data_IF_130083360272
#
_entry.id   IF_130083360272
#
_cell.length_a   1.000
_cell.length_b   1.000
_cell.length_c   1.000
_cell.angle_alpha   90.00
_cell.angle_beta   90.00
_cell.angle_gamma   90.00
#
_symmetry.space_group_name_H-M   'P 1'
#
loop_
_entity.id
_entity.type
_entity.pdbx_description
1 polymer ?
#
# COMPACT_ATOMS: atom_id res chain seq x y z
N UNK A 1 -16.04 -15.78 14.86
CA UNK A 1 -14.78 -15.93 14.39
C UNK A 1 -14.25 -14.24 14.04
N UNK A 2 -14.87 -13.25 15.43
CA UNK A 2 -14.55 -11.65 14.94
C UNK A 2 -13.39 -11.08 15.45
N UNK A 3 -12.68 -11.39 16.63
CA UNK A 3 -11.32 -11.79 17.05
C UNK A 3 -10.39 -12.10 16.19
N UNK A 4 -10.37 -12.10 15.08
CA UNK A 4 -9.38 -11.97 13.76
C UNK A 4 -9.95 -10.69 12.56
N UNK A 5 -10.80 -10.32 12.55
CA UNK A 5 -11.10 -9.34 11.31
C UNK A 5 -9.75 -8.07 11.45
N UNK A 6 -9.37 -8.48 10.24
CA UNK A 6 -8.37 -7.06 10.64
C UNK A 6 -9.23 -6.00 10.45
N UNK A 7 -10.24 -5.32 9.66
CA UNK A 7 -10.95 -4.26 9.80
C UNK A 7 -11.43 -3.92 10.97
N UNK A 8 -11.73 -4.60 12.19
CA UNK A 8 -11.54 -3.78 13.57
C UNK A 8 -9.84 -3.41 13.97
N UNK A 9 -9.19 -4.22 13.58
CA UNK A 9 -7.68 -4.62 14.44
C UNK A 9 -6.92 -2.57 13.78
N UNK A 10 -7.37 -2.41 12.21
CA UNK A 10 -6.50 -1.63 11.51
C UNK A 10 -6.39 -0.55 12.22
N UNK A 11 -7.53 0.23 13.10
CA UNK A 11 -7.28 1.54 13.62
C UNK A 11 -6.30 1.70 14.97
N UNK A 12 -5.55 0.52 15.02
CA UNK A 12 -5.04 0.29 16.39
C UNK A 12 -3.46 0.55 15.37
N UNK A 13 -3.58 0.93 14.48
CA UNK A 13 -1.83 0.62 13.44
C UNK A 13 -1.38 2.17 13.94
N UNK A 14 -1.71 2.69 14.34
CA UNK A 14 -1.48 4.28 13.94
C UNK A 14 -0.27 4.98 13.59
N UNK A 15 0.88 4.04 14.45
CA UNK A 15 2.34 4.46 14.46
C UNK A 15 3.44 3.84 13.23
N UNK A 16 1.87 2.59 12.70
CA UNK A 16 2.79 2.26 11.16
C UNK A 16 2.12 2.36 10.14
N UNK A 17 3.25 2.61 9.26
CA UNK A 17 3.21 2.80 7.89
C UNK A 17 2.41 1.83 6.87
N UNK A 18 0.99 2.15 6.51
CA UNK A 18 0.98 1.24 5.61
C UNK A 18 0.57 1.23 4.20
N UNK A 19 0.64 0.23 3.26
CA UNK A 19 0.13 0.46 1.91
C UNK A 19 -0.84 -0.72 1.46
N UNK A 20 -2.04 -0.30 1.27
CA UNK A 20 -3.22 -1.67 1.17
C UNK A 20 -3.36 -1.44 -0.34
N UNK A 21 -3.15 -2.53 -1.38
CA UNK A 21 -3.30 -2.27 -2.85
C UNK A 21 -4.23 -3.09 -3.62
N UNK A 22 -5.22 -2.66 -4.50
CA UNK A 22 -6.73 -3.75 -4.77
C UNK A 22 -6.36 -3.84 -6.45
N UNK A 23 -6.87 -4.55 -6.70
CA UNK A 23 -7.50 -5.08 -8.23
C UNK A 23 -8.84 -4.65 -8.36
N UNK A 24 -9.00 -3.87 -9.14
CA UNK A 24 -10.45 -3.34 -9.48
C UNK A 24 -11.14 -4.22 -10.21
N UNK A 25 -10.73 -5.27 -11.00
CA UNK A 25 -10.89 -6.33 -11.30
C UNK A 25 -11.09 -7.80 -10.54
N UNK A 26 -10.45 -7.72 -9.23
CA UNK A 26 -10.63 -9.00 -8.52
C UNK A 26 -12.01 -9.19 -8.75
N UNK A 27 -11.96 -11.03 -9.03
CA UNK A 27 -13.18 -11.39 -9.16
C UNK A 27 -13.36 -12.14 -7.23
N UNK A 28 -12.25 -12.15 -6.64
CA UNK A 28 -12.65 -12.84 -5.36
C UNK A 28 -12.61 -12.12 -4.83
N UNK A 29 -12.32 -10.84 -4.36
CA UNK A 29 -12.30 -9.69 -3.70
C UNK A 29 -12.92 -8.50 -3.77
N UNK A 30 -14.01 -8.21 -3.46
CA UNK A 30 -14.95 -7.18 -4.49
C UNK A 30 -14.26 -5.90 -4.22
N UNK A 31 -14.68 -4.25 -4.74
CA UNK A 31 -13.54 -3.75 -5.02
C UNK A 31 -14.06 -2.62 -3.42
N UNK A 32 -15.29 -2.88 -3.36
CA UNK A 32 -15.84 -2.37 -1.90
C UNK A 32 -15.02 -2.66 -0.65
N UNK A 33 -14.06 -3.93 -0.66
CA UNK A 33 -13.90 -4.52 1.12
C UNK A 33 -12.61 -3.38 0.84
N UNK A 34 -11.82 -2.90 -0.36
CA UNK A 34 -10.92 -1.73 0.15
C UNK A 34 -10.78 -0.07 0.37
N UNK A 35 -12.46 0.18 0.14
CA UNK A 35 -13.05 1.40 0.64
C UNK A 35 -13.24 1.20 2.03
N UNK A 36 -14.06 0.00 2.40
CA UNK A 36 -13.86 -0.31 3.88
C UNK A 36 -12.67 -0.75 5.10
N UNK A 37 -11.78 -1.44 3.95
CA UNK A 37 -10.45 -0.92 4.97
C UNK A 37 -10.19 0.26 5.19
N UNK A 38 -10.09 0.65 3.92
CA UNK A 38 -9.75 2.58 4.16
C UNK A 38 -9.76 3.27 5.06
N UNK A 39 -11.14 3.08 5.03
CA UNK A 39 -12.10 3.63 6.13
C UNK A 39 -11.85 3.49 7.14
N UNK A 40 -11.23 2.10 7.68
CA UNK A 40 -10.82 1.54 8.90
C UNK A 40 -9.31 2.03 9.30
N UNK A 41 -8.92 2.25 8.36
CA UNK A 41 -7.44 2.56 8.54
C UNK A 41 -6.97 4.14 9.29
N UNK A 42 -5.52 4.13 9.97
CA UNK A 42 -5.58 5.58 10.16
C UNK A 42 -5.34 6.02 8.69
N UNK A 43 -5.17 7.50 9.33
CA UNK A 43 -4.86 8.83 8.22
C UNK A 43 -3.65 8.33 7.25
N UNK A 44 -2.39 7.60 8.24
CA UNK A 44 -1.14 7.52 7.76
C UNK A 44 -1.19 6.64 6.33
N UNK A 45 -2.19 5.45 5.92
CA UNK A 45 -2.75 4.30 5.20
C UNK A 45 -2.90 4.67 3.96
N UNK A 46 -1.86 4.34 2.92
CA UNK A 46 -2.03 4.32 2.06
C UNK A 46 -2.96 3.43 0.89
N UNK A 47 -3.68 3.96 0.12
CA UNK A 47 -4.64 3.21 -0.81
C UNK A 47 -4.45 3.33 -2.34
N UNK A 48 -3.85 2.29 -2.32
CA UNK A 48 -3.58 2.59 -4.53
C UNK A 48 -4.74 1.18 -5.17
N UNK A 49 -5.44 1.41 -5.79
CA UNK A 49 -6.40 0.82 -6.63
C UNK A 49 -5.97 0.97 -8.27
N UNK A 50 -5.41 -0.80 -9.10
CA UNK A 50 -4.34 -0.96 -10.21
C UNK A 50 -5.79 -1.39 -10.94
N UNK A 51 -5.62 -1.06 -12.59
CA UNK A 51 -6.12 -2.15 -13.60
C UNK A 51 -5.65 -3.48 -13.73
N UNK A 52 -6.16 -4.35 -12.99
CA UNK A 52 -5.37 -5.89 -12.66
C UNK A 52 -6.95 -6.64 -12.35
N UNK A 53 -6.30 -8.19 -12.29
CA UNK A 53 -7.02 -9.52 -11.47
C UNK A 53 -6.32 -9.55 -10.16
N UNK A 54 -6.86 -10.57 -9.42
CA UNK A 54 -6.12 -11.12 -8.41
C UNK A 54 -4.97 -11.17 -7.67
N UNK A 55 -3.81 -11.51 -9.55
CA UNK A 55 -2.43 -11.58 -9.08
C UNK A 55 -2.12 -10.15 -8.61
N UNK A 56 -2.21 -9.12 -9.14
CA UNK A 56 -1.70 -7.69 -8.63
C UNK A 56 -0.35 -7.84 -9.55
N UNK A 57 -0.12 -8.80 -10.63
CA UNK A 57 1.14 -9.15 -11.46
C UNK A 57 1.77 -7.80 -12.21
N UNK A 58 1.34 -6.96 -12.02
CA UNK A 58 1.66 -5.49 -12.70
C UNK A 58 2.79 -5.22 -12.64
N UNK A 59 3.83 -4.48 -13.12
CA UNK A 59 4.66 -4.17 -12.79
C UNK A 59 5.22 -3.21 -11.89
N UNK A 60 3.71 -1.60 -12.56
CA UNK A 60 3.67 -0.85 -11.61
C UNK A 60 3.32 -1.15 -10.13
N UNK A 61 2.29 -2.08 -10.16
CA UNK A 61 1.83 -2.51 -8.18
C UNK A 61 3.87 -2.86 -7.59
N UNK A 62 4.36 -3.35 -8.41
CA UNK A 62 5.72 -4.05 -7.71
C UNK A 62 6.27 -2.96 -7.64
N UNK A 63 6.77 -1.73 -8.86
CA UNK A 63 7.23 -0.74 -8.03
C UNK A 63 6.84 0.10 -7.55
N UNK A 64 5.62 0.34 -6.94
CA UNK A 64 5.10 1.08 -5.93
C UNK A 64 5.25 0.45 -4.56
N UNK A 65 5.36 -0.56 -4.46
CA UNK A 65 5.25 -1.60 -3.46
C UNK A 65 6.76 -1.49 -2.48
N UNK A 66 8.32 -1.62 -4.18
CA UNK A 66 9.05 -0.62 -3.72
C UNK A 66 9.57 -0.15 -3.20
N UNK A 67 8.96 0.70 -4.10
CA UNK A 67 9.11 2.59 -3.36
C UNK A 67 8.91 2.98 -1.79
N UNK A 68 7.37 2.24 -1.70
CA UNK A 68 7.13 2.21 -0.48
C UNK A 68 7.84 1.62 0.86
N UNK A 69 8.22 0.54 0.43
CA UNK A 69 9.03 -0.37 1.33
C UNK A 69 10.34 0.69 1.58
N UNK A 70 11.35 1.49 0.41
CA UNK A 70 12.62 2.02 0.85
C UNK A 70 11.86 2.94 1.72
N UNK A 71 10.94 3.85 1.48
CA UNK A 71 10.55 5.31 2.02
C UNK A 71 10.24 4.54 3.14
N UNK A 72 9.60 3.64 3.74
CA UNK A 72 9.37 3.34 5.15
C UNK A 72 10.15 2.62 5.22
N UNK A 73 11.02 2.17 5.07
CA UNK A 73 12.43 1.86 5.80
C UNK A 73 13.70 2.66 5.51
N UNK A 74 13.33 3.31 5.10
CA UNK A 74 14.54 4.99 4.93
C UNK A 74 15.74 4.05 4.02
N UNK A 75 15.61 3.63 2.96
CA UNK A 75 16.64 3.36 1.95
C UNK A 75 16.83 4.12 0.97
N UNK A 76 15.60 4.88 0.96
CA UNK A 76 15.23 6.06 -0.09
C UNK A 76 16.34 6.83 0.25
N UNK A 77 16.72 7.58 1.20
CA UNK A 77 17.74 7.93 1.56
C UNK A 77 19.28 8.50 1.29
N UNK A 78 19.58 8.11 -0.45
CA UNK A 78 20.76 8.79 -0.66
C UNK A 78 20.44 8.85 -2.37
N UNK A 79 19.98 9.84 -2.58
CA UNK A 79 20.63 10.29 -4.03
C UNK A 79 20.78 12.24 -3.56
N UNK A 80 21.77 12.43 -3.34
CA UNK A 80 22.41 13.80 -3.55
C UNK A 80 23.77 13.84 -3.66
N UNK A 81 24.18 13.35 -4.63
CA UNK A 81 25.37 13.57 -5.34
C UNK A 81 25.59 14.50 -6.85
N UNK A 82 25.34 15.85 -6.69
CA UNK A 82 26.04 16.60 -7.67
C UNK A 82 26.33 15.96 -8.90
N UNK A 83 26.18 16.11 -9.75
CA UNK A 83 26.44 16.61 -11.02
C UNK A 83 27.24 17.98 -11.42
N UNK A 84 27.90 18.78 -10.85
CA UNK A 84 28.79 19.45 -11.43
C UNK A 84 30.25 18.95 -11.81
N UNK A 85 30.42 18.86 -13.11
CA UNK A 85 31.45 18.88 -14.00
C UNK A 85 31.50 18.86 -15.42
N UNK A 86 31.74 20.22 -15.79
CA UNK A 86 32.51 20.85 -16.81
C UNK A 86 31.22 20.71 -18.19
#
# INVERSE_FOLDING_TARGET
MRDVDPIEHLPSLTETRLLLQFARSDFFIAAMTGLELRKAAAESTELKAYDGEHDMASDEVRADRLHFLEDALGYGGASTATASAR
#
